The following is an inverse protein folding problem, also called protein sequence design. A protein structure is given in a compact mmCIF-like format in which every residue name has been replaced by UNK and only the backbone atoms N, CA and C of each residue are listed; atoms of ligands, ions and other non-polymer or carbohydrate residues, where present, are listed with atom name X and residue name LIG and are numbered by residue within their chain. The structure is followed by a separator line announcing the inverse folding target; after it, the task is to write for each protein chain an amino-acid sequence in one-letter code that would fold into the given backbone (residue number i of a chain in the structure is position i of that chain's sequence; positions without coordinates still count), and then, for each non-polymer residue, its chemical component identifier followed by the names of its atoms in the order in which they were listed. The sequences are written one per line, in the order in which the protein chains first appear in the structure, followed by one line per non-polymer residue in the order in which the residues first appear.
data_IF_447540279494
#
_entry.id   IF_447540279494
#
_cell.length_a   1.000
_cell.length_b   1.000
_cell.length_c   1.000
_cell.angle_alpha   90.00
_cell.angle_beta   90.00
_cell.angle_gamma   90.00
#
_symmetry.space_group_name_H-M   'P 1'
#
loop_
_entity.id
_entity.type
_entity.pdbx_description
1 polymer ?
#
# COMPACT_ATOMS: atom_id res chain seq x y z
N UNK A 1 -8.18 -2.45 7.14
CA UNK A 1 -8.04 -3.79 6.89
C UNK A 1 -7.30 -4.73 8.25
N UNK A 2 -7.41 -5.77 8.50
CA UNK A 2 -6.62 -6.75 9.48
C UNK A 2 -5.18 -6.75 8.10
N UNK A 3 -3.81 -7.24 8.67
CA UNK A 3 -2.95 -7.22 7.86
C UNK A 3 -2.93 -8.80 7.35
N UNK A 4 -2.92 -9.18 5.91
CA UNK A 4 -2.41 -9.98 5.17
C UNK A 4 -0.56 -10.56 6.21
N UNK A 5 -0.97 -11.68 5.46
CA UNK A 5 0.25 -12.77 6.42
C UNK A 5 1.62 -11.99 5.67
N UNK A 6 1.89 -11.18 4.47
CA UNK A 6 2.95 -10.24 3.69
C UNK A 6 2.84 -8.75 4.74
N UNK A 7 2.01 -8.68 5.24
CA UNK A 7 1.99 -7.36 5.49
C UNK A 7 1.83 -7.45 7.24
N UNK A 8 1.60 -8.66 8.03
CA UNK A 8 2.05 -8.92 9.19
C UNK A 8 3.82 -9.06 8.94
N UNK A 9 4.38 -9.66 8.45
CA UNK A 9 5.89 -9.89 8.20
C UNK A 9 6.80 -8.49 8.26
N UNK A 10 5.94 -7.70 7.55
CA UNK A 10 6.68 -6.59 7.64
C UNK A 10 6.79 -5.87 8.99
N UNK A 11 5.71 -5.93 9.55
CA UNK A 11 5.44 -5.08 11.18
C UNK A 11 6.03 -6.51 12.30
N UNK A 12 5.92 -7.83 11.84
CA UNK A 12 6.89 -8.82 12.78
C UNK A 12 8.57 -7.64 12.39
N UNK A 13 8.77 -7.71 11.24
CA UNK A 13 10.49 -7.29 11.48
C UNK A 13 10.77 -5.98 11.32
N UNK A 14 9.41 -4.92 11.64
CA UNK A 14 10.02 -3.67 11.90
C UNK A 14 10.06 -3.76 13.44
N UNK A 15 8.94 -4.56 13.83
CA UNK A 15 8.68 -5.00 15.90
C UNK A 15 10.18 -5.45 16.19
N UNK A 16 10.36 -6.14 15.69
CA UNK A 16 11.84 -7.26 15.93
C UNK A 16 12.96 -6.61 15.78
N UNK A 17 13.26 -5.60 14.48
CA UNK A 17 14.04 -4.62 14.82
C UNK A 17 14.26 -3.89 15.40
N UNK A 18 13.44 -3.01 15.91
CA UNK A 18 13.17 -2.11 17.51
C UNK A 18 13.51 -2.52 18.48
N UNK A 19 13.74 -4.01 19.06
CA UNK A 19 13.73 -4.49 20.13
C UNK A 19 15.36 -5.00 20.37
N UNK A 20 15.93 -4.79 19.13
CA UNK A 20 17.65 -4.51 19.27
C UNK A 20 18.28 -3.41 19.26
N UNK A 21 17.33 -2.20 19.27
CA UNK A 21 18.17 -0.88 19.54
C UNK A 21 18.21 -0.55 21.32
N UNK A 22 19.59 0.07 21.33
CA UNK A 22 20.29 0.07 22.71
C UNK A 22 19.73 1.60 23.17
N UNK A 23 20.57 2.07 23.83
CA UNK A 23 20.53 3.35 24.51
C UNK A 23 20.23 4.66 23.91
N UNK A 24 20.86 4.55 22.74
CA UNK A 24 21.17 5.40 21.89
C UNK A 24 19.79 6.58 21.20
N UNK A 25 19.91 8.08 22.12
CA UNK A 25 18.61 8.50 21.75
C UNK A 25 18.61 8.58 20.45
N UNK A 26 19.57 8.76 19.58
CA UNK A 26 19.68 9.21 18.32
C UNK A 26 18.48 8.28 17.26
N UNK A 27 18.67 6.61 17.74
CA UNK A 27 18.20 5.54 17.00
C UNK A 27 17.17 4.57 17.85
N UNK A 28 15.97 5.28 17.89
CA UNK A 28 15.34 4.79 18.70
C UNK A 28 14.02 4.25 18.23
N UNK A 29 14.17 4.27 16.84
CA UNK A 29 12.50 3.81 15.75
C UNK A 29 13.07 2.74 14.87
N UNK A 30 12.19 1.35 14.80
CA UNK A 30 12.97 0.99 13.54
C UNK A 30 11.50 0.87 11.99
N UNK A 31 12.05 0.98 11.01
CA UNK A 31 11.26 0.43 9.95
C UNK A 31 11.64 -0.47 9.11
N UNK A 32 10.41 -1.03 8.74
CA UNK A 32 10.46 -2.14 7.70
C UNK A 32 9.25 -2.26 6.17
N UNK A 33 10.17 -2.42 5.20
CA UNK A 33 9.09 -1.69 3.79
C UNK A 33 8.91 -2.87 3.27
N UNK A 34 7.88 -3.46 2.41
CA UNK A 34 8.07 -4.51 1.19
C UNK A 34 7.88 -3.83 0.04
N UNK A 35 8.96 -4.26 -1.16
CA UNK A 35 8.74 -3.97 -2.24
C UNK A 35 7.61 -4.91 -2.59
N UNK A 36 7.14 -4.36 -4.23
CA UNK A 36 6.51 -5.29 -5.66
C UNK A 36 6.91 -6.68 -5.55
N UNK A 37 8.66 -7.24 -5.51
CA UNK A 37 9.04 -8.89 -5.38
C UNK A 37 9.00 -9.33 -4.41
N UNK A 38 8.44 -8.34 -2.90
CA UNK A 38 8.24 -9.36 -1.45
C UNK A 38 9.77 -8.92 -0.90
N UNK A 39 10.69 -7.82 -1.04
CA UNK A 39 11.59 -8.12 -0.36
C UNK A 39 11.65 -6.88 0.58
N UNK A 40 11.74 -7.20 1.70
CA UNK A 40 11.70 -6.53 2.84
C UNK A 40 12.95 -5.66 3.44
N UNK A 41 13.01 -4.79 3.11
CA UNK A 41 13.58 -3.49 3.36
C UNK A 41 13.71 -2.81 4.57
N UNK A 42 14.83 -2.99 6.13
CA UNK A 42 14.43 -2.47 6.78
C UNK A 42 15.89 -1.65 7.67
N UNK A 43 15.10 -0.78 8.28
CA UNK A 43 16.42 0.27 8.56
C UNK A 43 16.06 1.27 10.36
N UNK A 44 16.48 2.01 10.59
CA UNK A 44 16.58 2.64 11.80
C UNK A 44 16.77 3.75 11.30
N UNK A 45 15.57 4.93 11.99
CA UNK A 45 15.33 6.11 12.30
C UNK A 45 17.48 7.01 12.79
N UNK A 46 17.73 8.15 11.98
CA UNK A 46 18.73 8.95 12.39
C UNK A 46 18.04 10.42 12.92
N UNK A 47 17.69 10.68 14.58
CA UNK A 47 17.72 11.52 14.61
C UNK A 47 18.94 13.04 15.00
N UNK A 48 18.19 14.49 14.48
CA UNK A 48 19.21 15.46 14.21
C UNK A 48 17.77 17.04 14.17
N UNK A 49 18.47 17.39 14.67
CA UNK A 49 17.53 18.80 14.84
C UNK A 49 17.31 19.48 13.40
N UNK A 50 18.09 19.44 12.41
CA UNK A 50 18.10 19.74 11.15
C UNK A 50 16.82 18.25 10.69
N UNK A 51 16.13 18.11 11.29
CA UNK A 51 15.01 17.13 10.57
C UNK A 51 15.71 15.85 9.94
N UNK A 52 16.87 15.13 11.29
CA UNK A 52 17.22 13.40 10.64
C UNK A 52 16.47 12.86 10.22
N UNK A 53 16.34 11.64 9.30
CA UNK A 53 15.65 11.07 8.65
C UNK A 53 14.54 10.32 9.45
N UNK A 54 13.27 10.19 9.62
CA UNK A 54 12.26 8.98 10.27
C UNK A 54 12.91 8.03 9.88
N UNK A 55 12.36 6.48 10.66
CA UNK A 55 12.69 5.15 10.40
C UNK A 55 12.41 5.08 8.67
N UNK A 56 11.26 4.93 8.36
CA UNK A 56 10.25 5.06 7.53
C UNK A 56 11.25 6.13 6.23
N UNK A 57 11.85 6.99 6.40
CA UNK A 57 12.56 7.78 5.21
C UNK A 57 13.57 6.95 4.65
N UNK A 58 14.39 6.46 5.74
CA UNK A 58 15.85 5.65 5.60
C UNK A 58 15.78 4.28 5.16
N UNK A 59 14.15 3.64 5.01
CA UNK A 59 13.74 2.34 5.00
C UNK A 59 14.03 2.36 3.09
N UNK A 60 12.78 3.94 2.71
CA UNK A 60 12.33 4.51 1.49
C UNK A 60 14.13 4.17 0.62
N UNK A 61 15.09 4.66 1.47
CA UNK A 61 16.16 5.19 1.14
C UNK A 61 17.06 3.37 0.60
N UNK A 62 17.24 2.72 1.48
CA UNK A 62 17.33 1.22 1.18
C UNK A 62 16.54 0.54 0.48
N UNK A 63 15.45 0.85 0.56
CA UNK A 63 14.40 0.03 -0.65
C UNK A 63 15.26 0.55 -1.98
N UNK A 64 15.12 1.69 -2.87
CA UNK A 64 15.80 2.18 -3.61
C UNK A 64 17.02 1.66 -3.87
N UNK A 65 18.28 1.77 -3.15
CA UNK A 65 19.54 1.29 -3.13
C UNK A 65 19.37 -0.36 -3.46
N UNK A 66 18.42 -0.74 -2.94
CA UNK A 66 18.18 -2.25 -3.90
C UNK A 66 17.22 -2.23 -4.93
N UNK A 67 17.23 -1.58 -5.36
CA UNK A 67 16.57 -1.26 -6.90
C UNK A 67 15.15 -1.76 -7.37
N UNK A 68 14.27 -1.49 -5.90
CA UNK A 68 12.63 -1.40 -5.50
C UNK A 68 11.93 -0.56 -6.26
N UNK A 69 11.17 -0.50 -7.57
CA UNK A 69 10.40 0.23 -7.90
C UNK A 69 9.04 0.71 -7.24
N UNK A 70 8.77 0.18 -6.47
CA UNK A 70 7.64 0.20 -6.02
C UNK A 70 7.16 -0.25 -4.76
N UNK A 71 6.58 0.31 -3.61
CA UNK A 71 6.50 -0.84 -2.61
C UNK A 71 5.08 -1.01 -2.00
N UNK A 72 4.86 -1.95 -1.52
CA UNK A 72 3.72 -2.98 -1.13
C UNK A 72 3.29 -2.40 -0.10
N UNK A 73 3.93 -2.25 1.10
CA UNK A 73 3.38 -1.82 2.73
C UNK A 73 5.06 -1.45 3.30
N UNK A 74 4.28 -0.66 4.47
CA UNK A 74 5.17 0.08 5.50
C UNK A 74 5.05 -0.77 6.62
N UNK A 75 5.72 -0.40 8.30
CA UNK A 75 5.37 -0.35 9.49
C UNK A 75 6.95 0.40 9.96
N UNK A 76 5.90 1.09 11.17
CA UNK A 76 7.66 1.24 12.33
C UNK A 76 7.17 0.77 13.52
N UNK A 77 8.22 0.80 14.13
CA UNK A 77 7.95 0.34 15.70
C UNK A 77 9.06 1.11 16.44
N UNK A 78 8.65 1.35 17.76
CA UNK A 78 9.24 2.28 18.66
C UNK A 78 10.22 1.01 19.71
N UNK A 79 11.66 1.39 19.86
CA UNK A 79 12.52 0.71 20.59
C UNK A 79 10.92 0.49 21.81
N UNK A 80 12.30 -0.62 23.35
CA UNK A 80 11.44 -0.69 24.66
C UNK A 80 9.92 -0.76 24.82
N UNK A 81 10.23 -1.70 23.77
CA UNK A 81 8.46 -2.30 23.69
C UNK A 81 7.45 -0.97 23.32
N UNK A 82 7.42 -0.07 22.55
CA UNK A 82 6.76 1.00 22.27
C UNK A 82 5.56 0.44 21.04
N UNK A 83 5.84 -0.42 20.61
CA UNK A 83 5.53 -1.14 19.59
C UNK A 83 5.03 -0.53 18.19
N UNK A 84 4.42 -1.19 17.50
CA UNK A 84 3.95 -0.18 16.26
C UNK A 84 3.31 0.92 16.57
N UNK A 85 4.26 1.90 15.45
CA UNK A 85 3.70 3.85 15.78
C UNK A 85 3.30 4.25 14.57
N UNK A 86 2.40 5.12 14.83
CA UNK A 86 1.78 5.91 13.13
C UNK A 86 3.10 6.60 12.56
N UNK A 87 3.22 6.78 11.04
CA UNK A 87 4.01 7.44 10.98
C UNK A 87 3.92 8.83 10.98
N UNK A 88 4.80 9.64 10.90
CA UNK A 88 4.84 11.24 11.33
C UNK A 88 4.40 11.79 10.03
N UNK A 89 3.85 13.15 10.07
CA UNK A 89 3.25 13.98 9.04
C UNK A 89 4.07 14.29 7.72
N UNK A 90 5.88 14.41 8.08
CA UNK A 90 6.75 14.52 7.30
C UNK A 90 6.86 13.22 6.29
N UNK A 91 6.67 12.13 7.30
CA UNK A 91 6.67 10.76 6.05
C UNK A 91 5.36 10.64 5.42
N UNK A 92 4.29 10.74 6.29
CA UNK A 92 2.79 10.56 5.49
C UNK A 92 3.07 11.28 4.20
N UNK A 93 3.93 12.55 4.12
CA UNK A 93 3.80 13.32 2.74
C UNK A 93 4.68 13.05 1.85
N UNK A 94 5.50 11.89 2.37
CA UNK A 94 7.28 11.71 1.00
C UNK A 94 6.24 10.23 0.78
N UNK A 95 6.14 9.24 1.89
CA UNK A 95 4.99 7.95 1.20
C UNK A 95 4.04 8.63 0.38
N UNK A 96 3.17 9.49 0.32
CA UNK A 96 1.72 10.07 -0.63
C UNK A 96 2.60 10.29 -2.00
N UNK A 97 3.49 11.14 -1.75
CA UNK A 97 4.12 11.64 -2.89
C UNK A 97 4.76 10.46 -3.94
N UNK A 98 5.34 9.67 -3.62
CA UNK A 98 6.02 8.86 -4.35
C UNK A 98 5.81 7.31 -3.83
N UNK A 99 4.77 7.24 -3.21
CA UNK A 99 3.79 5.65 -3.08
C UNK A 99 2.54 5.91 -2.72
N UNK A 100 1.62 6.48 -3.67
CA UNK A 100 0.73 6.75 -3.15
C UNK A 100 -0.96 5.70 -3.32
N UNK A 101 -0.23 4.14 -3.96
CA UNK A 101 -0.70 3.34 -3.37
C UNK A 101 -0.01 2.70 -2.43
N UNK A 102 0.67 2.68 -1.24
CA UNK A 102 1.23 1.90 -0.27
C UNK A 102 0.16 2.12 1.04
N UNK A 103 0.17 0.51 1.39
CA UNK A 103 -0.35 0.52 3.05
C UNK A 103 0.19 0.51 3.93
N UNK A 104 0.13 1.41 4.87
CA UNK A 104 0.83 1.84 6.15
C UNK A 104 0.50 0.73 7.49
N UNK A 105 0.87 0.43 7.98
CA UNK A 105 0.73 -0.26 9.45
C UNK A 105 0.47 0.45 10.68
N UNK A 106 -0.73 0.85 11.52
CA UNK A 106 -1.13 1.56 12.18
C UNK A 106 -1.63 0.73 13.56
N UNK A 107 -1.29 0.79 14.70
CA UNK A 107 -1.90 0.42 16.32
C UNK A 107 -3.99 0.52 15.91
N UNK A 108 -4.49 -0.13 15.65
CA UNK A 108 -6.14 -0.17 15.66
C UNK A 108 -6.61 -1.35 16.84
N UNK A 109 -7.58 -0.93 17.63
CA UNK A 109 -8.18 -2.04 18.39
C UNK A 109 -8.35 -2.50 19.13
N UNK A 110 -8.48 -3.54 18.14
CA UNK A 110 -7.95 -5.34 17.93
C UNK A 110 -6.72 -5.50 17.59
N UNK A 111 -5.64 -4.33 17.44
CA UNK A 111 -4.30 -5.08 17.01
C UNK A 111 -3.74 -4.12 15.61
N UNK A 112 -2.98 -4.20 14.94
CA UNK A 112 -2.40 -3.72 13.85
C UNK A 112 -3.37 -3.62 12.76
N UNK A 113 -3.96 -2.43 12.46
CA UNK A 113 -4.47 -2.08 11.06
C UNK A 113 -3.92 -1.75 9.85
N UNK A 114 -4.26 -1.94 8.36
CA UNK A 114 -3.66 -1.51 7.45
C UNK A 114 -4.22 -0.52 7.28
N UNK A 115 -3.39 0.86 6.28
CA UNK A 115 -4.29 2.02 6.01
C UNK A 115 -3.95 2.44 4.92
N UNK A 116 -4.51 3.05 3.73
CA UNK A 116 -3.58 3.53 2.67
C UNK A 116 -3.37 4.39 2.88
N UNK A 117 -1.99 4.86 2.39
CA UNK A 117 -1.76 6.16 3.04
C UNK A 117 -2.49 7.55 2.42
N UNK A 118 -3.33 7.56 1.74
CA UNK A 118 -3.89 8.72 1.56
C UNK A 118 -5.28 8.62 3.09
N UNK A 119 -5.73 8.04 3.17
CA UNK A 119 -6.35 8.09 4.32
C UNK A 119 -5.61 8.10 5.70
N UNK A 120 -4.36 8.93 6.15
CA UNK A 120 -3.67 9.38 6.93
C UNK A 120 -3.64 10.97 6.57
N UNK A 121 -3.78 11.45 5.65
CA UNK A 121 -3.85 12.89 5.34
C UNK A 121 -5.15 13.28 4.91
N UNK A 122 -6.15 13.74 5.66
CA UNK A 122 -7.32 14.73 5.48
C UNK A 122 -6.42 16.39 4.68
N UNK A 123 -7.39 16.20 3.84
CA UNK A 123 -6.75 17.32 2.99
C UNK A 123 -5.44 18.17 2.76
N UNK A 124 -5.23 17.06 1.87
CA UNK A 124 -3.64 16.80 1.73
C UNK A 124 -3.15 17.96 0.55
N UNK A 125 -2.37 18.52 0.53
CA UNK A 125 -1.44 18.78 -0.70
C UNK A 125 -1.01 17.45 -1.42
N UNK A 126 -1.67 17.55 -3.14
CA UNK A 126 -0.67 16.35 -3.93
C UNK A 126 0.31 17.33 -4.80
N UNK A 127 1.62 16.82 -5.04
CA UNK A 127 2.41 17.34 -5.71
C UNK A 127 2.28 17.35 -6.78
N UNK A 128 2.20 17.81 -8.06
CA UNK A 128 1.79 17.53 -9.52
C UNK A 128 2.72 16.92 -10.27
N UNK A 129 3.60 16.91 -10.04
CA UNK A 129 4.61 16.87 -10.55
C UNK A 129 5.34 15.53 -10.03
N UNK A 130 4.67 14.57 -9.23
CA UNK A 130 5.34 13.45 -8.76
C UNK A 130 5.24 12.56 -9.42
N UNK A 131 6.56 11.85 -9.85
CA UNK A 131 6.71 10.44 -10.67
C UNK A 131 6.24 9.32 -9.39
N UNK A 132 4.96 8.88 -10.00
CA UNK A 132 4.46 7.83 -9.36
C UNK A 132 4.29 6.67 -10.43
N UNK A 133 4.96 5.84 -10.26
CA UNK A 133 4.24 4.55 -10.71
C UNK A 133 2.58 4.05 -9.79
N UNK A 134 1.32 3.93 -10.32
CA UNK A 134 0.08 3.33 -9.74
C UNK A 134 -0.09 2.33 -9.88
N UNK A 135 -0.50 1.78 -8.63
CA UNK A 135 -0.18 0.35 -8.22
C UNK A 135 -1.69 -0.06 -8.10
N UNK A 136 -2.83 -1.06 -8.95
CA UNK A 136 -3.69 -1.78 -8.61
C UNK A 136 -3.52 -3.04 -7.78
N UNK A 137 -4.48 -3.30 -6.73
CA UNK A 137 -4.35 -4.37 -5.94
C UNK A 137 -5.49 -5.04 -6.44
N UNK A 138 -5.13 -6.70 -6.38
CA UNK A 138 -6.52 -7.59 -6.99
C UNK A 138 -5.82 -8.63 -5.71
N UNK A 139 -7.36 -9.11 -5.33
CA UNK A 139 -7.01 -10.54 -5.26
C UNK A 139 -6.22 -11.74 -5.66
N UNK A 140 -5.29 -12.53 -5.47
CA UNK A 140 -4.93 -14.06 -6.09
C UNK A 140 -5.71 -14.15 -7.23
N UNK A 141 -6.95 -14.63 -6.71
CA UNK A 141 -8.20 -15.35 -7.32
C UNK A 141 -8.13 -15.28 -9.08
N UNK A 142 -7.84 -13.49 -8.71
CA UNK A 142 -8.19 -12.93 -10.44
C UNK A 142 -6.46 -13.01 -11.51
N UNK A 143 -5.28 -13.62 -10.33
CA UNK A 143 -4.58 -13.72 -11.57
C UNK A 143 -4.41 -14.45 -13.19
N UNK A 144 -4.95 -15.27 -12.98
CA UNK A 144 -4.81 -15.87 -14.56
C UNK A 144 -6.64 -15.20 -15.50
N UNK A 145 -7.34 -14.70 -14.78
CA UNK A 145 -8.27 -14.29 -15.71
C UNK A 145 -7.58 -12.81 -16.11
N UNK A 146 -6.86 -11.65 -15.29
CA UNK A 146 -6.15 -10.65 -15.53
C UNK A 146 -5.08 -10.87 -16.82
N UNK A 147 -4.43 -11.96 -16.69
CA UNK A 147 -3.56 -12.37 -17.25
C UNK A 147 -3.78 -12.71 -18.55
N UNK A 148 -4.79 -13.64 -18.76
CA UNK A 148 -5.27 -14.25 -20.44
C UNK A 148 -6.10 -13.07 -20.77
N UNK A 149 -6.41 -11.80 -20.09
CA UNK A 149 -7.21 -10.79 -20.71
C UNK A 149 -8.75 -11.11 -20.52
N UNK A 150 -8.86 -11.77 -20.09
CA UNK A 150 -10.72 -12.04 -19.80
C UNK A 150 -11.08 -11.10 -18.95
N UNK A 151 -10.63 -10.88 -17.88
CA UNK A 151 -10.80 -9.67 -17.29
C UNK A 151 -10.11 -8.46 -17.09
N UNK A 152 -10.69 -7.49 -17.68
CA UNK A 152 -10.38 -6.07 -17.99
C UNK A 152 -10.70 -4.93 -17.58
N UNK A 153 -11.66 -5.41 -16.28
CA UNK A 153 -12.29 -4.54 -15.78
C UNK A 153 -12.84 -5.11 -14.20
N UNK A 154 -12.99 -4.09 -13.31
CA UNK A 154 -13.17 -4.31 -12.00
C UNK A 154 -14.06 -2.82 -11.39
N UNK A 155 -14.95 -3.37 -10.44
CA UNK A 155 -15.60 -2.36 -9.32
C UNK A 155 -14.72 -2.15 -7.98
N UNK A 156 -14.45 -0.31 -7.97
CA UNK A 156 -13.77 -0.06 -7.04
C UNK A 156 -14.32 1.00 -5.85
N UNK A 157 -14.36 0.40 -4.58
CA UNK A 157 -14.99 1.57 -3.83
C UNK A 157 -13.77 1.84 -2.87
N UNK A 158 -14.25 3.70 -2.65
CA UNK A 158 -12.75 4.26 -1.78
C UNK A 158 -11.99 4.34 -2.17
N UNK A 159 -11.77 3.78 -3.50
CA UNK A 159 -10.44 4.06 -4.41
C UNK A 159 -10.02 5.06 -5.14
N UNK A 160 -8.97 5.94 -5.45
CA UNK A 160 -8.50 6.61 -6.27
C UNK A 160 -7.57 6.09 -6.94
N UNK A 161 -7.67 6.18 -8.17
CA UNK A 161 -7.41 5.52 -9.35
C UNK A 161 -6.73 6.68 -10.60
N UNK A 162 -6.23 6.64 -11.44
CA UNK A 162 -5.69 7.73 -12.74
C UNK A 162 -5.60 6.81 -14.17
N UNK A 163 -5.92 7.30 -14.95
CA UNK A 163 -5.77 6.78 -16.41
C UNK A 163 -4.02 6.34 -16.89
N UNK A 164 -3.69 5.86 -17.41
CA UNK A 164 -2.54 5.68 -17.49
C UNK A 164 -1.87 4.52 -17.68
N UNK A 165 -0.37 4.41 -17.18
CA UNK A 165 0.34 3.22 -16.84
C UNK A 165 0.04 2.59 -15.18
N UNK A 166 0.14 2.03 -14.98
CA UNK A 166 -0.23 1.13 -13.92
C UNK A 166 0.30 -0.92 -13.66
N UNK A 167 0.96 -1.01 -12.40
CA UNK A 167 0.67 -2.10 -11.84
C UNK A 167 0.08 -2.85 -11.45
N UNK A 168 -0.01 -4.02 -12.03
CA UNK A 168 -1.09 -4.81 -10.88
C UNK A 168 -0.54 -5.88 -10.37
N UNK A 169 -0.71 -6.25 -8.91
CA UNK A 169 -0.31 -6.36 -8.15
C UNK A 169 -1.56 -7.33 -7.80
N UNK A 170 -1.11 -8.78 -7.00
CA UNK A 170 -1.68 -9.75 -6.50
C UNK A 170 -1.73 -10.29 -5.30
N UNK A 171 -2.29 -10.00 -3.97
CA UNK A 171 -2.18 -10.19 -3.00
C UNK A 171 -2.35 -11.43 -2.34
N UNK A 172 -1.09 -12.01 -1.64
CA UNK A 172 -0.97 -13.49 -1.37
C UNK A 172 -0.71 -14.27 -2.51
N UNK A 173 -0.93 -13.79 -3.72
CA UNK A 173 -0.37 -14.29 -4.67
C UNK A 173 1.62 -15.32 -4.53
N UNK A 174 1.37 -16.59 -5.25
CA UNK A 174 3.31 -17.19 -4.83
C UNK A 174 3.96 -15.94 -5.44
N UNK A 175 5.48 -16.15 -5.05
CA UNK A 175 6.57 -15.20 -5.71
C UNK A 175 6.17 -13.68 -5.85
N UNK A 176 4.84 -12.90 -5.33
CA UNK A 176 4.81 -11.95 -5.57
C UNK A 176 4.74 -11.16 -6.95
N UNK A 177 3.78 -12.32 -7.74
CA UNK A 177 3.48 -12.31 -9.08
C UNK A 177 2.90 -10.93 -9.29
N UNK A 178 3.24 -10.06 -10.21
CA UNK A 178 2.30 -8.50 -10.65
C UNK A 178 2.56 -8.87 -11.91
N UNK A 179 1.89 -7.70 -12.44
CA UNK A 179 1.74 -7.92 -14.28
C UNK A 179 1.62 -6.24 -14.53
N UNK A 180 2.72 -5.34 -15.05
CA UNK A 180 2.32 -4.13 -15.84
C UNK A 180 1.09 -4.41 -17.38
N UNK A 181 0.90 -2.73 -17.14
CA UNK A 181 -0.27 -2.77 -17.69
C UNK A 181 -0.73 -1.20 -17.93
N UNK A 182 -2.00 -1.21 -18.19
CA UNK A 182 -2.59 0.79 -18.06
C UNK A 182 -3.83 0.67 -17.78
N UNK A 183 -4.34 1.49 -16.90
CA UNK A 183 -6.00 1.55 -16.74
C UNK A 183 -6.41 2.43 -18.17
N UNK A 184 -7.27 2.01 -18.68
CA UNK A 184 -7.43 2.72 -19.72
C UNK A 184 -9.46 3.88 -19.62
N UNK A 185 -9.63 3.20 -18.94
CA UNK A 185 -10.78 4.27 -18.59
C UNK A 185 -11.42 4.02 -16.82
N UNK A 186 -12.00 4.99 -16.75
CA UNK A 186 -12.72 5.41 -15.51
C UNK A 186 -14.09 5.64 -15.16
N UNK A 187 -14.82 4.74 -15.36
CA UNK A 187 -16.39 5.09 -15.17
C UNK A 187 -17.11 5.25 -14.04
N UNK A 188 -17.90 6.16 -13.61
CA UNK A 188 -18.45 6.23 -12.39
C UNK A 188 -19.79 5.41 -12.51
N UNK A 189 -20.25 4.60 -11.72
CA UNK A 189 -21.13 4.13 -10.76
C UNK A 189 -22.22 3.33 -9.92
N UNK A 190 -22.96 2.51 -9.54
CA UNK A 190 -23.66 2.40 -8.30
C UNK A 190 -24.04 0.83 -8.14
N UNK A 191 -24.23 0.74 -7.17
CA UNK A 191 -24.58 -0.83 -6.83
C UNK A 191 -26.05 -1.15 -7.48
N UNK A 192 -26.57 -0.57 -7.60
CA UNK A 192 -27.64 -0.47 -8.46
C UNK A 192 -27.28 -0.77 -9.69
N UNK A 193 -26.87 -0.76 -10.25
CA UNK A 193 -26.20 -0.44 -12.06
C UNK A 193 -25.19 -1.76 -12.13
N UNK A 194 -24.81 -2.52 -10.95
CA UNK A 194 -24.10 -3.64 -11.02
C UNK A 194 -25.02 -5.05 -11.68
N UNK A 195 -24.13 -6.21 -12.11
CA UNK A 195 -25.07 -7.58 -11.68
C UNK A 195 -25.73 -8.26 -10.03
N UNK A 196 -26.37 -8.54 -10.48
CA UNK A 196 -26.09 -8.85 -8.68
C UNK A 196 -25.00 -9.85 -7.83
N UNK A 197 -24.05 -10.42 -8.33
CA UNK A 197 -23.08 -11.15 -8.29
C UNK A 197 -22.34 -10.63 -7.61
N UNK A 198 -21.70 -9.06 -8.90
CA UNK A 198 -20.59 -8.39 -8.18
C UNK A 198 -21.02 -7.52 -7.22
N UNK A 199 -21.96 -6.73 -6.90
CA UNK A 199 -22.50 -6.56 -5.87
C UNK A 199 -23.06 -7.13 -4.42
N UNK A 200 -23.11 -8.44 -4.93
CA UNK A 200 -23.44 -9.34 -3.75
C UNK A 200 -21.76 -9.24 -3.00
N UNK A 201 -20.65 -9.53 -4.00
CA UNK A 201 -19.34 -9.62 -3.87
C UNK A 201 -18.67 -8.60 -3.05
N UNK A 202 -18.58 -7.28 -3.78
CA UNK A 202 -18.49 -6.43 -3.05
C UNK A 202 -18.82 -5.56 -1.73
N UNK A 203 -20.31 -6.02 -1.48
CA UNK A 203 -20.54 -6.15 -0.17
C UNK A 203 -19.69 -6.89 0.83
N UNK A 204 -19.86 -8.04 0.67
CA UNK A 204 -18.62 -8.91 1.51
C UNK A 204 -17.46 -8.78 2.30
N UNK A 205 -17.08 -7.70 0.41
CA UNK A 205 -15.06 -7.36 0.85
C UNK A 205 -15.43 -6.15 1.45
N UNK A 206 -16.52 -4.77 1.58
CA UNK A 206 -16.88 -3.92 2.43
C UNK A 206 -18.14 -3.69 3.07
N UNK A 207 -18.08 -4.33 4.36
CA UNK A 207 -19.06 -5.01 4.76
C UNK A 207 -19.71 -3.35 5.66
N UNK A 208 -19.40 -2.02 5.51
CA UNK A 208 -19.46 -0.43 5.88
C UNK A 208 -19.26 0.22 5.17
N UNK A 209 -19.29 -0.57 3.58
CA UNK A 209 -19.92 0.56 2.59
C UNK A 209 -21.68 1.06 2.40
N UNK A 210 -21.88 2.01 1.93
CA UNK A 210 -22.91 2.15 2.44
C UNK A 210 -23.54 1.80 1.24
N UNK A 211 -25.51 2.21 1.11
CA UNK A 211 -26.00 1.59 0.14
C UNK A 211 -26.34 2.50 -1.33
N UNK A 212 -25.98 3.59 -0.95
CA UNK A 212 -26.20 4.37 -1.77
C UNK A 212 -24.25 5.02 -2.36
N UNK A 213 -23.81 4.30 -2.13
CA UNK A 213 -22.29 4.08 -2.33
C UNK A 213 -21.28 4.30 -3.57
N UNK A 214 -20.91 5.06 -3.79
CA UNK A 214 -20.61 5.83 -5.32
C UNK A 214 -19.56 5.29 -5.71
N UNK A 215 -19.49 4.21 -6.73
CA UNK A 215 -18.46 3.03 -7.16
C UNK A 215 -17.86 3.69 -8.74
N UNK A 216 -16.22 3.28 -9.03
CA UNK A 216 -15.88 3.09 -10.05
C UNK A 216 -15.82 2.16 -10.65
N UNK A 217 -15.78 1.97 -11.89
CA UNK A 217 -15.75 0.66 -13.11
C UNK A 217 -14.49 1.07 -13.67
N UNK A 218 -13.12 0.57 -13.42
CA UNK A 218 -11.62 0.54 -13.60
C UNK A 218 -12.03 -0.62 -15.05
N UNK A 219 -11.17 0.30 -16.20
CA UNK A 219 -11.19 -0.34 -17.12
C UNK A 219 -9.70 -0.52 -17.21
N UNK A 220 -9.14 -2.20 -17.63
CA UNK A 220 -7.88 -1.74 -17.66
C UNK A 220 -7.47 -3.13 -18.92
N UNK A 221 -5.87 -2.95 -19.11
CA UNK A 221 -5.54 -3.82 -19.69
C UNK A 221 -3.78 -4.25 -19.14
N UNK A 222 -3.62 -5.53 -19.69
CA UNK A 222 -2.33 -6.25 -19.36
C UNK A 222 -1.28 -5.84 -20.73
N UNK A 223 -0.09 -5.41 -20.45
CA UNK A 223 0.98 -5.73 -21.67
C UNK A 223 1.29 -6.38 -21.73
N UNK A 224 1.09 -7.17 -22.84
CA UNK A 224 1.75 -8.71 -23.13
C UNK A 224 2.87 -8.75 -23.73
N UNK A 225 3.81 -9.52 -22.62
CA UNK A 225 5.25 -9.54 -23.10
C UNK A 225 5.08 -10.42 -24.37
N UNK A 226 5.70 -9.66 -25.83
CA UNK A 226 6.38 -10.20 -26.99
C UNK A 226 7.06 -11.77 -26.94
#
# INVERSE_FOLDING_TARGET
MQPLEAEQQVIDVAEALATTLGENPNHTVAAAVMDIDGRVHKAVNVYHFNGGPCAELVALGVAATAGATQLLTIAAAGDRRRGLIPPCGRCRQVLLDQHPDILVAVPGEDGPAMRPIRKLLPDTYFFPDAPTGRMMRFNRRYYEAVFSGEKTSTIRWDETHQVGAATFVFEGHPDFAHLDGSITAIEATTLSELDPEDAAGLRSHYPAMPADAELSRVHFQVERAE
#
